data_IF_663889629652
#
_entry.id   IF_663889629652
#
_cell.length_a   1.000
_cell.length_b   1.000
_cell.length_c   1.000
_cell.angle_alpha   90.00
_cell.angle_beta   90.00
_cell.angle_gamma   90.00
#
_symmetry.space_group_name_H-M   'P 1'
#
loop_
_entity.id
_entity.type
_entity.pdbx_description
1 polymer ?
#
# COMPACT_ATOMS: atom_id res chain seq x y z
N UNK A 1 -24.63 -14.00 -40.91
CA UNK A 1 -24.77 -12.85 -40.21
C UNK A 1 -23.34 -12.78 -40.11
N UNK A 2 -23.23 -11.23 -40.34
CA UNK A 2 -22.00 -10.24 -40.65
C UNK A 2 -21.92 -9.32 -39.19
N UNK A 3 -20.62 -10.07 -38.46
CA UNK A 3 -20.42 -9.16 -37.27
C UNK A 3 -19.96 -7.82 -37.45
N UNK A 4 -20.52 -6.40 -36.83
CA UNK A 4 -20.11 -5.06 -37.01
C UNK A 4 -18.40 -5.41 -36.80
N UNK A 5 -17.73 -4.70 -37.38
CA UNK A 5 -15.95 -4.36 -36.71
C UNK A 5 -16.14 -3.85 -35.23
N UNK A 6 -14.95 -4.36 -34.72
CA UNK A 6 -14.74 -3.64 -33.64
C UNK A 6 -14.31 -2.16 -33.57
N UNK A 7 -14.81 -1.35 -33.19
CA UNK A 7 -14.48 0.09 -33.05
C UNK A 7 -13.81 0.36 -31.39
N UNK A 8 -12.69 0.29 -31.12
CA UNK A 8 -12.16 1.07 -29.87
C UNK A 8 -12.55 2.22 -29.56
N UNK A 9 -13.15 2.56 -28.49
CA UNK A 9 -13.21 3.69 -27.86
C UNK A 9 -12.10 4.78 -27.98
N UNK A 10 -13.10 5.95 -28.11
CA UNK A 10 -12.01 7.06 -28.66
C UNK A 10 -10.73 7.45 -27.55
N UNK A 11 -9.35 8.00 -27.42
CA UNK A 11 -9.08 8.33 -26.74
C UNK A 11 -9.50 9.64 -26.37
N UNK A 12 -8.91 9.85 -24.83
CA UNK A 12 -9.40 11.18 -24.08
C UNK A 12 -8.40 12.11 -24.88
N UNK A 13 -9.17 13.39 -25.16
CA UNK A 13 -8.37 14.49 -25.17
C UNK A 13 -7.58 14.91 -24.10
N UNK A 14 -6.79 15.53 -24.16
CA UNK A 14 -5.75 16.33 -23.14
C UNK A 14 -6.27 17.25 -22.83
N UNK A 15 -6.35 17.51 -21.18
CA UNK A 15 -7.16 19.34 -20.93
C UNK A 15 -6.49 20.39 -21.06
N UNK A 16 -5.04 20.24 -21.19
CA UNK A 16 -3.99 21.25 -21.11
C UNK A 16 -3.35 21.36 -23.30
N UNK A 17 -3.77 22.76 -23.54
CA UNK A 17 -3.00 22.76 -24.63
C UNK A 17 -1.60 22.52 -24.70
N UNK A 18 -0.65 22.25 -25.57
CA UNK A 18 0.58 21.84 -25.73
C UNK A 18 1.96 22.94 -25.68
N UNK A 19 0.77 24.82 -25.59
CA UNK A 19 1.43 25.59 -24.96
C UNK A 19 1.62 25.59 -23.48
N UNK A 20 0.35 25.45 -23.24
CA UNK A 20 0.06 25.59 -21.91
C UNK A 20 0.84 24.64 -21.06
N UNK A 21 1.25 23.42 -21.22
CA UNK A 21 1.72 22.67 -20.82
C UNK A 21 3.33 22.78 -20.82
N UNK A 22 4.20 23.58 -21.68
CA UNK A 22 5.56 23.87 -22.10
C UNK A 22 5.51 24.96 -20.84
N UNK A 23 4.78 26.22 -20.30
CA UNK A 23 4.79 26.95 -19.45
C UNK A 23 4.69 26.30 -18.23
N UNK A 24 4.01 25.46 -18.38
CA UNK A 24 3.60 24.61 -16.67
C UNK A 24 4.98 24.18 -16.07
N UNK A 25 6.04 22.97 -17.34
CA UNK A 25 7.07 22.94 -17.31
C UNK A 25 8.13 23.47 -17.49
N UNK A 26 8.01 24.87 -17.91
CA UNK A 26 9.16 26.30 -17.76
C UNK A 26 9.20 26.58 -15.83
N UNK A 27 8.06 27.14 -15.73
CA UNK A 27 7.59 27.26 -14.48
C UNK A 27 7.65 26.52 -13.23
N UNK A 28 8.11 25.20 -13.42
CA UNK A 28 8.18 23.87 -12.42
C UNK A 28 9.44 23.05 -12.77
N UNK A 29 10.29 24.11 -13.78
CA UNK A 29 12.17 23.38 -13.81
C UNK A 29 12.66 22.91 -12.22
N UNK A 30 12.46 24.26 -11.83
CA UNK A 30 13.23 24.28 -10.53
C UNK A 30 12.85 22.86 -9.03
N UNK A 31 11.28 22.60 -9.38
CA UNK A 31 10.85 21.63 -8.56
C UNK A 31 11.12 20.28 -8.76
N UNK A 32 11.85 20.11 -9.84
CA UNK A 32 12.75 18.72 -10.24
C UNK A 32 11.77 18.17 -11.17
N UNK A 33 10.38 18.60 -11.32
CA UNK A 33 8.94 17.73 -11.94
C UNK A 33 10.04 17.14 -13.52
N UNK A 34 10.62 18.49 -14.06
CA UNK A 34 10.90 17.94 -15.43
C UNK A 34 12.49 17.51 -15.58
N UNK A 35 13.04 17.46 -14.03
CA UNK A 35 14.53 16.66 -14.05
C UNK A 35 14.31 15.02 -14.34
N UNK A 36 14.91 14.72 -15.86
CA UNK A 36 14.95 13.51 -16.28
C UNK A 36 15.92 12.29 -15.11
N UNK A 37 14.95 11.38 -14.17
CA UNK A 37 15.78 10.58 -13.56
C UNK A 37 16.49 9.63 -14.54
N UNK A 38 17.16 10.25 -15.12
CA UNK A 38 18.65 9.54 -15.72
C UNK A 38 19.55 8.68 -14.27
N UNK A 39 19.74 7.68 -13.70
CA UNK A 39 21.22 7.32 -12.79
C UNK A 39 22.44 7.86 -13.47
N UNK A 40 23.28 8.53 -13.16
CA UNK A 40 24.57 8.72 -14.19
C UNK A 40 24.75 7.23 -15.22
N UNK A 41 24.82 7.51 -16.32
CA UNK A 41 24.98 6.78 -17.20
C UNK A 41 26.29 6.60 -17.60
N UNK A 42 27.06 5.56 -16.69
CA UNK A 42 28.61 5.40 -17.03
C UNK A 42 29.09 5.70 -18.55
N UNK A 43 30.00 6.45 -18.64
CA UNK A 43 30.87 6.03 -19.96
C UNK A 43 30.71 5.43 -20.71
N UNK A 44 30.71 5.43 -22.10
CA UNK A 44 30.90 4.78 -23.16
C UNK A 44 32.28 3.38 -23.09
N UNK A 45 32.00 1.91 -23.34
CA UNK A 45 33.10 1.08 -23.46
C UNK A 45 34.44 1.25 -23.88
N UNK A 46 35.41 0.53 -23.50
CA UNK A 46 36.37 0.74 -24.23
C UNK A 46 37.34 -1.11 -23.50
N UNK A 47 37.78 -1.81 -24.59
CA UNK A 47 37.58 -2.89 -24.77
C UNK A 47 38.02 -4.46 -24.04
N UNK A 48 37.44 -5.42 -24.09
CA UNK A 48 37.93 -6.62 -24.02
C UNK A 48 39.45 -7.14 -23.87
N UNK A 49 39.67 -7.80 -22.57
CA UNK A 49 40.93 -8.82 -22.45
C UNK A 49 39.97 -9.92 -21.51
N UNK A 50 40.36 -11.13 -22.90
CA UNK A 50 40.08 -12.76 -22.39
C UNK A 50 40.79 -13.42 -21.59
N UNK A 51 40.24 -14.65 -20.90
CA UNK A 51 41.37 -15.54 -20.75
C UNK A 51 41.49 -15.77 -19.09
N UNK A 52 41.28 -16.79 -18.39
CA UNK A 52 41.17 -18.44 -18.57
C UNK A 52 40.53 -19.07 -17.53
N UNK A 53 39.94 -20.22 -17.33
CA UNK A 53 39.29 -20.98 -16.87
C UNK A 53 38.91 -21.94 -15.84
N UNK A 54 36.93 -22.06 -14.95
CA UNK A 54 37.41 -23.51 -14.42
C UNK A 54 37.69 -23.44 -12.98
N UNK A 55 37.19 -24.53 -11.82
CA UNK A 55 36.36 -25.74 -12.34
C UNK A 55 34.89 -25.11 -11.81
N UNK A 56 33.94 -26.29 -11.57
CA UNK A 56 32.68 -26.07 -10.88
C UNK A 56 32.60 -27.99 -9.83
N UNK A 57 32.21 -27.12 -8.81
CA UNK A 57 31.31 -28.76 -7.93
C UNK A 57 30.20 -27.79 -7.19
N UNK A 58 28.99 -28.50 -7.44
CA UNK A 58 28.46 -29.13 -6.80
C UNK A 58 28.21 -29.14 -5.37
N UNK A 59 27.15 -28.81 -4.92
CA UNK A 59 26.34 -29.44 -3.65
C UNK A 59 24.79 -28.83 -3.30
N UNK A 60 23.70 -29.91 -3.37
CA UNK A 60 22.40 -29.57 -2.75
C UNK A 60 22.89 -29.49 -1.43
N UNK A 61 21.88 -27.76 -0.63
CA UNK A 61 21.40 -28.10 0.49
C UNK A 61 19.72 -27.54 0.60
N UNK A 62 18.51 -28.52 0.03
CA UNK A 62 17.46 -28.27 0.61
C UNK A 62 17.30 -28.02 2.02
N UNK A 63 17.06 -26.68 2.53
CA UNK A 63 16.22 -26.75 3.77
C UNK A 63 15.19 -27.05 4.21
N UNK A 64 15.06 -28.16 4.72
CA UNK A 64 13.78 -29.11 5.66
C UNK A 64 12.39 -28.23 5.82
N UNK A 65 11.38 -28.79 5.01
CA UNK A 65 10.11 -28.20 5.17
C UNK A 65 10.12 -27.97 6.93
N UNK A 66 10.02 -27.28 7.23
CA UNK A 66 9.64 -27.24 8.74
C UNK A 66 7.95 -26.97 9.00
N UNK A 67 7.06 -27.76 10.19
CA UNK A 67 5.85 -28.23 9.83
C UNK A 67 5.10 -26.74 9.99
N UNK A 68 4.65 -26.38 8.80
CA UNK A 68 3.47 -25.31 9.14
C UNK A 68 2.83 -25.82 10.38
N UNK A 69 2.71 -24.70 11.39
CA UNK A 69 1.68 -25.14 12.63
C UNK A 69 0.57 -24.04 12.16
N UNK A 70 -0.50 -24.73 11.73
CA UNK A 70 -1.61 -24.61 11.04
C UNK A 70 -2.26 -24.16 12.19
N UNK A 71 -2.47 -22.77 11.56
CA UNK A 71 -2.66 -21.65 12.09
C UNK A 71 -4.36 -22.05 12.68
N UNK A 72 -4.44 -21.66 13.55
CA UNK A 72 -5.93 -22.47 14.51
C UNK A 72 -7.15 -21.05 13.17
N UNK A 73 -7.66 -21.96 12.52
CA UNK A 73 -8.74 -21.61 11.54
C UNK A 73 -9.52 -20.58 12.51
N UNK A 74 -9.27 -19.53 13.17
CA UNK A 74 -9.70 -18.15 13.82
C UNK A 74 -11.70 -18.37 12.76
N UNK A 75 -12.38 -19.20 13.31
CA UNK A 75 -14.20 -19.25 12.96
C UNK A 75 -14.07 -18.22 12.78
N UNK A 76 -14.06 -17.72 11.15
CA UNK A 76 -14.64 -16.28 11.36
C UNK A 76 -16.45 -16.45 11.56
N UNK A 77 -16.18 -15.54 13.00
CA UNK A 77 -17.79 -15.01 13.80
C UNK A 77 -17.96 -14.54 12.69
N UNK A 78 -19.74 -14.70 12.18
CA UNK A 78 -20.44 -13.69 11.32
C UNK A 78 -20.45 -12.80 12.18
N UNK A 79 -19.93 -11.54 11.75
CA UNK A 79 -19.96 -10.22 11.97
C UNK A 79 -20.91 -9.31 11.62
N UNK A 80 -21.89 -8.72 12.28
CA UNK A 80 -23.11 -8.22 12.24
C UNK A 80 -22.63 -6.45 11.94
N UNK A 81 -22.35 -5.82 10.90
CA UNK A 81 -22.19 -4.39 10.86
C UNK A 81 -23.23 -3.49 11.24
N UNK A 82 -22.51 -2.36 12.58
CA UNK A 82 -23.20 -1.37 13.32
C UNK A 82 -23.02 -0.10 12.58
N UNK A 83 -23.95 -0.02 12.36
CA UNK A 83 -24.02 1.91 11.82
C UNK A 83 -24.64 2.61 12.34
N UNK A 84 -23.80 4.15 13.24
CA UNK A 84 -24.29 4.64 14.38
C UNK A 84 -24.03 6.37 13.89
N UNK A 85 -24.90 7.04 13.77
CA UNK A 85 -24.85 8.76 13.45
C UNK A 85 -24.67 9.39 14.86
N UNK A 86 -23.71 9.97 15.31
CA UNK A 86 -22.71 10.85 16.05
C UNK A 86 -22.45 12.08 15.85
N UNK A 87 -23.10 13.33 16.14
CA UNK A 87 -22.62 14.69 16.13
C UNK A 87 -21.10 14.56 15.80
N UNK A 88 -21.03 15.71 14.97
CA UNK A 88 -19.66 15.80 14.59
C UNK A 88 -18.45 15.96 15.52
N UNK A 89 -19.47 17.23 16.75
CA UNK A 89 -18.11 17.24 17.82
C UNK A 89 -17.72 15.84 18.51
N UNK A 90 -18.72 14.88 18.83
CA UNK A 90 -18.66 13.99 19.36
C UNK A 90 -16.96 13.09 18.52
N UNK A 91 -17.53 13.07 17.04
CA UNK A 91 -17.37 12.46 16.58
C UNK A 91 -15.28 12.71 16.04
N UNK A 92 -15.20 14.05 16.43
CA UNK A 92 -13.73 14.47 16.58
C UNK A 92 -13.06 14.10 17.77
N UNK A 93 -14.30 14.43 18.84
CA UNK A 93 -13.19 14.07 19.80
C UNK A 93 -12.92 12.29 20.16
N UNK A 94 -13.80 11.29 20.30
CA UNK A 94 -13.37 10.03 19.69
C UNK A 94 -12.13 9.67 18.28
N UNK A 95 -11.86 10.46 17.53
CA UNK A 95 -10.51 10.34 16.82
C UNK A 95 -9.82 10.94 17.48
N UNK A 96 -9.55 11.82 18.13
CA UNK A 96 -8.58 12.66 19.27
C UNK A 96 -8.17 11.45 20.25
N UNK A 97 -9.24 11.10 21.31
CA UNK A 97 -8.62 10.21 21.83
C UNK A 97 -8.14 8.77 21.39
N UNK A 98 -8.63 8.67 20.40
CA UNK A 98 -8.38 7.18 19.78
C UNK A 98 -6.70 7.66 19.14
N UNK A 99 -6.41 8.74 19.02
CA UNK A 99 -5.24 9.26 18.46
C UNK A 99 -4.42 9.41 19.77
N UNK A 100 -4.76 9.77 20.74
CA UNK A 100 -3.78 9.93 21.82
C UNK A 100 -3.18 8.44 22.17
N UNK A 101 -4.12 7.87 22.63
CA UNK A 101 -4.12 6.16 23.09
C UNK A 101 -3.43 5.18 21.76
N UNK A 102 -3.27 5.55 20.36
CA UNK A 102 -3.08 4.61 19.32
C UNK A 102 -3.81 3.69 19.14
N UNK A 103 -5.27 4.10 19.08
CA UNK A 103 -6.19 2.95 18.71
C UNK A 103 -6.81 3.58 17.53
N UNK A 104 -7.73 2.50 17.60
CA UNK A 104 -9.09 2.71 16.08
C UNK A 104 -10.35 3.09 17.06
N UNK A 105 -11.13 4.17 16.43
CA UNK A 105 -12.12 4.33 17.54
C UNK A 105 -12.80 3.26 17.39
N UNK A 106 -13.32 2.48 16.84
CA UNK A 106 -13.47 0.60 16.96
C UNK A 106 -12.80 0.46 18.05
N UNK A 107 -11.95 0.03 18.30
CA UNK A 107 -11.39 0.11 19.70
C UNK A 107 -12.14 0.57 20.76
N UNK A 108 -12.25 1.74 20.87
CA UNK A 108 -13.03 2.93 22.21
C UNK A 108 -14.45 2.53 22.07
N UNK A 109 -15.23 1.97 20.95
CA UNK A 109 -16.03 1.51 20.53
C UNK A 109 -16.26 -0.01 21.88
N UNK A 110 -15.58 -0.83 21.66
CA UNK A 110 -15.54 -2.21 21.84
C UNK A 110 -15.67 -2.24 23.35
N UNK A 111 -14.39 -1.05 24.11
CA UNK A 111 -13.73 -0.80 25.30
C UNK A 111 -15.13 -0.50 25.72
N UNK A 112 -15.59 0.30 25.32
CA UNK A 112 -16.66 0.99 26.42
C UNK A 112 -18.08 0.11 26.01
N UNK A 113 -18.38 -0.90 25.38
CA UNK A 113 -18.99 -2.31 25.24
C UNK A 113 -18.86 -3.26 26.59
N UNK A 114 -17.10 -3.41 26.66
CA UNK A 114 -16.92 -4.64 27.26
C UNK A 114 -16.81 -3.95 28.82
N UNK A 115 -17.11 -2.48 29.08
CA UNK A 115 -17.10 -1.72 30.14
C UNK A 115 -18.32 -2.03 30.69
N UNK A 116 -19.71 -1.90 29.45
CA UNK A 116 -20.87 -2.26 30.23
C UNK A 116 -21.25 -3.82 30.38
N UNK A 117 -20.29 -4.84 30.30
CA UNK A 117 -20.26 -6.29 30.35
C UNK A 117 -20.82 -7.04 29.17
N UNK A 118 -20.08 -6.56 27.93
CA UNK A 118 -19.81 -7.47 27.20
C UNK A 118 -19.04 -7.84 26.92
N UNK A 119 -19.10 -9.03 26.50
CA UNK A 119 -17.74 -10.30 26.35
C UNK A 119 -17.05 -9.83 24.80
N UNK A 120 -15.76 -9.06 24.28
CA UNK A 120 -15.45 -8.51 23.57
C UNK A 120 -13.71 -9.32 23.85
N UNK A 121 -13.01 -9.59 23.15
CA UNK A 121 -11.92 -9.69 22.88
C UNK A 121 -11.18 -8.81 22.24
N UNK A 122 -10.87 -7.53 23.24
CA UNK A 122 -10.55 -6.34 22.53
C UNK A 122 -8.57 -6.94 22.52
N UNK A 123 -7.69 -7.63 22.61
CA UNK A 123 -6.80 -8.27 22.18
C UNK A 123 -6.91 -8.75 20.75
N UNK A 124 -7.84 -9.04 20.13
CA UNK A 124 -8.03 -9.56 18.77
C UNK A 124 -8.08 -8.27 17.51
N UNK A 125 -8.17 -7.05 18.26
CA UNK A 125 -8.57 -5.43 17.46
C UNK A 125 -7.36 -4.97 17.06
N UNK A 126 -6.98 -5.00 15.78
CA UNK A 126 -5.54 -4.56 15.20
C UNK A 126 -5.31 -2.76 16.03
N UNK A 127 -3.98 -2.73 16.74
CA UNK A 127 -3.44 -1.49 17.27
C UNK A 127 -3.30 -0.52 16.18
N UNK A 128 -3.63 0.88 16.34
CA UNK A 128 -2.79 1.37 15.32
C UNK A 128 -1.76 1.90 14.80
N UNK A 129 -1.19 0.72 13.46
CA UNK A 129 -0.09 0.56 13.52
C UNK A 129 0.24 1.97 12.42
N UNK A 130 -0.42 2.65 12.12
CA UNK A 130 -0.60 3.99 11.17
C UNK A 130 0.57 5.33 11.84
N UNK A 131 0.95 4.94 13.30
CA UNK A 131 1.69 6.07 13.69
C UNK A 131 2.94 5.57 14.50
N UNK A 132 3.54 3.88 13.81
CA UNK A 132 4.83 4.21 14.12
C UNK A 132 5.52 3.92 13.20
N UNK A 133 6.00 5.38 13.21
CA UNK A 133 7.05 5.68 12.18
C UNK A 133 8.44 6.17 13.22
#
# INVERSE_FOLDING_TARGET
MNKPPFLPSPRPRPHTSPEDARLLAAATSDLGFTRASNAPQEPPAAPRIPEAPRPAEVSEASPVPTPKTRAAARRKTKATVLKVEVPDPVWTALRQEALDRRVTVKYLVLEALAAKGYAFDLSAIPKDGRRLR
#
